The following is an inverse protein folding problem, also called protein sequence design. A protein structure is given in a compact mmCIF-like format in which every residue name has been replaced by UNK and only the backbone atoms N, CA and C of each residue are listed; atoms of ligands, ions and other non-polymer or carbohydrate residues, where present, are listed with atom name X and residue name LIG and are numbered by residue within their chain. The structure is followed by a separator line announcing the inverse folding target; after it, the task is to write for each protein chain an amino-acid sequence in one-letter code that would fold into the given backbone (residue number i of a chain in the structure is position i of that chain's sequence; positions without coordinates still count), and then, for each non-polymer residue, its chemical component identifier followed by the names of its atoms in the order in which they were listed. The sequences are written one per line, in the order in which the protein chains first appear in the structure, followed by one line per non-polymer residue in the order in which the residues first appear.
data_IF_813460661743
#
_entry.id   IF_813460661743
#
_cell.length_a   1.000
_cell.length_b   1.000
_cell.length_c   1.000
_cell.angle_alpha   90.00
_cell.angle_beta   90.00
_cell.angle_gamma   90.00
#
_symmetry.space_group_name_H-M   'P 1'
#
loop_
_entity.id
_entity.type
_entity.pdbx_description
1 polymer ?
#
# COMPACT_ATOMS: atom_id res chain seq x y z
N UNK A 1 -25.70 60.87 -42.60
CA UNK A 1 -25.58 61.30 -41.31
C UNK A 1 -25.29 59.41 -40.42
N UNK A 2 -25.30 58.60 -41.48
CA UNK A 2 -24.95 57.00 -40.84
C UNK A 2 -23.40 56.79 -41.36
N UNK A 3 -22.87 56.98 -42.31
CA UNK A 3 -21.60 56.81 -42.59
C UNK A 3 -20.56 57.19 -41.69
N UNK A 4 -20.65 58.48 -40.80
CA UNK A 4 -19.88 58.74 -39.94
C UNK A 4 -19.92 57.91 -38.53
N UNK A 5 -21.21 57.40 -38.45
CA UNK A 5 -20.74 56.58 -36.68
C UNK A 5 -19.57 55.35 -37.78
N UNK A 6 -20.41 54.54 -38.69
CA UNK A 6 -19.39 53.50 -39.19
C UNK A 6 -17.85 53.69 -39.00
N UNK A 7 -17.12 54.66 -39.29
CA UNK A 7 -15.59 55.40 -38.95
C UNK A 7 -15.62 55.28 -37.38
N UNK A 8 -16.43 55.68 -36.88
CA UNK A 8 -15.76 56.28 -35.34
C UNK A 8 -15.44 54.72 -34.71
N UNK A 9 -16.23 53.81 -34.84
CA UNK A 9 -16.27 52.25 -34.69
C UNK A 9 -15.06 51.35 -34.84
N UNK A 10 -14.55 51.82 -36.18
CA UNK A 10 -13.08 51.60 -37.34
C UNK A 10 -11.99 51.43 -36.27
N UNK A 11 -11.77 53.15 -35.86
CA UNK A 11 -10.78 53.68 -35.11
C UNK A 11 -11.01 53.44 -33.44
N UNK A 12 -11.99 53.09 -33.13
CA UNK A 12 -11.96 52.61 -31.52
C UNK A 12 -11.21 51.81 -31.18
N UNK A 13 -11.57 50.15 -32.68
CA UNK A 13 -11.40 48.67 -32.21
C UNK A 13 -9.49 49.20 -32.90
N UNK A 14 -9.27 49.95 -33.70
CA UNK A 14 -7.50 50.13 -34.05
C UNK A 14 -6.75 51.26 -32.68
N UNK A 15 -7.39 51.24 -32.04
CA UNK A 15 -6.76 51.71 -30.33
C UNK A 15 -6.32 51.00 -29.68
N UNK A 16 -6.93 49.86 -29.57
CA UNK A 16 -6.65 48.76 -28.34
C UNK A 16 -5.19 48.63 -28.20
N UNK A 17 -4.05 49.14 -27.71
CA UNK A 17 -3.16 48.75 -27.33
C UNK A 17 -2.90 47.06 -27.52
N UNK A 18 -2.82 46.20 -28.12
CA UNK A 18 -2.54 45.07 -27.45
C UNK A 18 -1.54 44.80 -26.30
N UNK A 19 -2.10 45.13 -25.36
CA UNK A 19 -0.98 44.41 -24.10
C UNK A 19 -1.51 42.78 -24.50
N UNK A 20 0.00 42.72 -24.51
CA UNK A 20 0.96 41.69 -24.79
C UNK A 20 -0.08 41.00 -23.78
N UNK A 21 -0.84 39.61 -23.45
CA UNK A 21 -0.85 38.89 -22.39
C UNK A 21 0.27 38.47 -22.76
N UNK A 22 1.24 38.61 -21.42
CA UNK A 22 2.64 38.32 -20.93
C UNK A 22 1.36 37.06 -20.78
N UNK A 23 1.32 35.97 -21.37
CA UNK A 23 1.29 34.67 -21.27
C UNK A 23 2.04 34.38 -19.79
N UNK A 24 1.44 34.52 -18.80
CA UNK A 24 2.56 34.28 -17.59
C UNK A 24 2.60 32.29 -17.64
N UNK A 25 3.33 31.92 -18.82
CA UNK A 25 3.39 31.01 -18.84
C UNK A 25 4.31 30.76 -17.22
N UNK A 26 3.29 30.05 -16.19
CA UNK A 26 3.84 29.25 -15.27
C UNK A 26 5.02 28.67 -15.41
N UNK A 27 5.85 29.00 -14.74
CA UNK A 27 7.44 28.54 -14.68
C UNK A 27 6.60 26.72 -14.37
N UNK A 28 5.84 26.01 -15.36
CA UNK A 28 5.95 24.45 -14.81
C UNK A 28 7.43 24.28 -14.95
N UNK A 29 7.40 24.01 -13.09
CA UNK A 29 8.91 23.21 -13.06
C UNK A 29 8.58 22.22 -13.16
N UNK A 30 9.40 21.56 -14.44
CA UNK A 30 8.73 20.20 -15.11
C UNK A 30 9.97 19.50 -14.11
N UNK A 31 9.13 18.49 -13.07
CA UNK A 31 9.82 17.69 -12.11
C UNK A 31 10.70 16.85 -12.66
N UNK A 32 12.37 16.91 -12.72
CA UNK A 32 12.75 15.76 -13.43
C UNK A 32 12.79 14.26 -13.36
N UNK A 33 13.31 13.48 -14.21
CA UNK A 33 12.64 11.84 -13.79
C UNK A 33 14.20 11.52 -13.84
N UNK A 34 14.98 11.55 -12.78
CA UNK A 34 16.55 11.03 -12.63
C UNK A 34 15.97 9.10 -12.62
N UNK A 35 16.91 8.71 -13.84
CA UNK A 35 16.79 6.99 -14.20
C UNK A 35 18.74 6.89 -13.01
N UNK A 36 17.70 5.38 -12.60
CA UNK A 36 19.52 5.08 -11.99
C UNK A 36 20.49 4.47 -12.81
N UNK A 37 21.61 4.91 -13.25
CA UNK A 37 22.47 4.29 -13.91
C UNK A 37 23.94 4.00 -13.33
N UNK A 38 23.95 3.77 -12.15
CA UNK A 38 25.08 3.70 -11.18
C UNK A 38 25.77 2.29 -11.75
N UNK A 39 27.18 2.59 -11.39
CA UNK A 39 28.10 1.43 -11.39
C UNK A 39 28.72 1.06 -9.62
N UNK A 40 28.35 1.73 -8.92
CA UNK A 40 28.73 1.92 -7.37
C UNK A 40 27.86 1.43 -6.65
N UNK A 41 26.49 1.36 -6.55
CA UNK A 41 25.31 1.24 -5.87
C UNK A 41 25.13 2.27 -4.85
N UNK A 42 25.42 3.40 -5.25
CA UNK A 42 25.89 4.39 -4.10
C UNK A 42 24.45 5.42 -4.56
N UNK A 43 23.27 5.43 -3.79
CA UNK A 43 22.21 6.88 -3.98
C UNK A 43 22.88 8.09 -3.51
N UNK A 44 23.64 8.60 -3.21
CA UNK A 44 24.23 9.55 -2.84
C UNK A 44 25.29 10.42 -4.11
N UNK A 45 25.91 9.66 -5.12
CA UNK A 45 26.44 9.56 -5.89
C UNK A 45 25.64 10.43 -7.25
N UNK A 46 26.23 11.55 -7.70
CA UNK A 46 25.79 12.59 -8.28
C UNK A 46 25.84 11.70 -10.02
N UNK A 47 27.03 11.11 -10.29
CA UNK A 47 27.35 9.94 -11.11
C UNK A 47 25.95 8.54 -11.64
N UNK A 48 25.60 8.52 -10.14
CA UNK A 48 24.53 7.09 -10.41
C UNK A 48 23.14 7.83 -10.85
N UNK A 49 23.09 9.20 -11.28
CA UNK A 49 21.90 9.58 -11.63
C UNK A 49 22.30 10.19 -13.06
N UNK A 50 21.11 10.25 -14.49
CA UNK A 50 21.20 10.24 -15.74
C UNK A 50 21.02 11.67 -15.66
N UNK A 51 20.49 12.44 -14.81
CA UNK A 51 20.18 13.83 -14.63
C UNK A 51 21.77 14.23 -14.25
N UNK A 52 22.79 13.55 -13.82
CA UNK A 52 23.65 13.96 -13.09
C UNK A 52 23.44 14.75 -11.94
N UNK A 53 22.73 14.17 -10.91
CA UNK A 53 22.38 14.97 -10.29
C UNK A 53 21.42 14.03 -8.78
N UNK A 54 21.75 13.90 -7.98
CA UNK A 54 20.95 13.00 -7.02
C UNK A 54 19.42 13.91 -7.05
N UNK A 55 18.82 13.07 -6.89
CA UNK A 55 16.62 13.45 -7.04
C UNK A 55 16.79 13.81 -5.63
N UNK A 56 15.81 14.91 -5.71
CA UNK A 56 15.29 16.20 -4.85
C UNK A 56 13.47 15.86 -4.80
N UNK A 57 13.45 16.48 -4.07
CA UNK A 57 11.33 16.57 -3.58
C UNK A 57 11.06 16.51 -4.81
N UNK A 58 10.11 16.07 -4.78
CA UNK A 58 8.96 16.11 -6.04
C UNK A 58 9.56 15.18 -7.45
N UNK A 59 10.94 14.32 -7.38
CA UNK A 59 11.03 13.91 -8.54
C UNK A 59 10.65 12.85 -8.62
N UNK A 60 10.52 12.20 -9.73
CA UNK A 60 10.08 10.75 -9.76
C UNK A 60 11.19 9.66 -10.04
N UNK A 61 11.59 9.08 -9.48
CA UNK A 61 12.57 8.37 -9.50
C UNK A 61 12.81 7.11 -9.68
N UNK A 62 13.31 6.79 -11.06
CA UNK A 62 13.10 5.45 -11.92
C UNK A 62 13.99 4.14 -11.90
N UNK A 63 14.23 3.12 -11.56
CA UNK A 63 14.51 1.82 -11.69
C UNK A 63 14.41 1.40 -12.97
N UNK A 64 14.71 1.49 -13.66
CA UNK A 64 14.13 0.66 -15.19
C UNK A 64 14.63 -0.54 -15.71
N UNK A 65 16.03 -0.97 -14.98
CA UNK A 65 16.29 -2.11 -15.04
C UNK A 65 16.86 -2.13 -16.65
N UNK A 66 17.13 -1.55 -17.19
CA UNK A 66 17.87 -1.46 -18.52
C UNK A 66 19.27 -0.67 -18.75
N UNK A 67 19.32 0.65 -17.61
CA UNK A 67 20.56 1.32 -18.08
C UNK A 67 21.51 1.00 -16.69
N UNK A 68 20.63 0.26 -15.98
CA UNK A 68 21.78 -0.09 -14.48
C UNK A 68 20.68 -1.25 -13.97
N UNK A 69 21.16 -2.16 -13.36
CA UNK A 69 20.69 -3.38 -12.48
C UNK A 69 21.50 -3.18 -11.46
N UNK A 70 22.63 -2.91 -10.67
CA UNK A 70 23.23 -2.86 -9.67
C UNK A 70 22.31 -2.16 -8.66
N UNK A 71 22.86 -3.22 -7.70
CA UNK A 71 21.49 -2.40 -6.22
C UNK A 71 21.64 -1.47 -5.61
N UNK A 72 21.16 -0.76 -4.77
CA UNK A 72 21.04 0.56 -3.69
C UNK A 72 22.33 -0.06 -2.75
N UNK A 73 22.86 0.41 -2.33
CA UNK A 73 23.61 0.01 -0.88
C UNK A 73 24.26 0.69 -0.17
N UNK A 74 24.85 2.24 -1.10
CA UNK A 74 25.37 3.01 -0.57
C UNK A 74 24.58 4.68 -0.30
N UNK A 75 24.67 5.45 0.25
CA UNK A 75 23.69 6.57 0.66
C UNK A 75 22.17 6.69 1.02
N UNK A 76 22.03 5.28 1.85
CA UNK A 76 20.37 4.44 2.38
C UNK A 76 19.67 6.05 2.82
N UNK A 77 20.65 7.03 3.55
CA UNK A 77 19.62 8.05 4.57
C UNK A 77 19.55 9.01 3.19
N UNK A 78 17.83 9.27 3.44
CA UNK A 78 17.85 10.45 2.37
C UNK A 78 16.26 11.03 2.89
N UNK A 79 16.82 11.14 4.36
CA UNK A 79 15.56 11.48 5.40
C UNK A 79 15.57 13.35 4.65
N UNK A 80 14.54 13.82 4.55
CA UNK A 80 13.99 14.59 4.16
C UNK A 80 13.51 15.02 2.81
N UNK A 81 13.85 14.19 1.96
CA UNK A 81 13.35 13.94 0.67
C UNK A 81 12.19 13.20 0.77
N UNK A 82 11.28 13.77 -0.32
CA UNK A 82 9.85 13.77 -0.57
C UNK A 82 9.98 13.44 -1.98
N UNK A 83 9.83 12.65 -2.72
CA UNK A 83 9.82 12.05 -4.06
C UNK A 83 7.91 12.39 -4.00
N UNK A 84 7.69 12.42 -5.53
CA UNK A 84 6.83 12.23 -6.31
C UNK A 84 6.04 10.65 -6.10
N UNK A 85 7.34 10.52 -7.06
CA UNK A 85 7.12 8.62 -7.34
C UNK A 85 8.38 7.99 -7.22
N UNK A 86 8.83 6.50 -6.39
CA UNK A 86 9.60 5.97 -6.82
C UNK A 86 8.98 4.45 -7.85
N UNK A 87 9.80 4.54 -8.50
CA UNK A 87 9.55 3.60 -9.73
C UNK A 87 10.36 2.41 -9.72
N UNK A 88 9.84 1.04 -9.70
CA UNK A 88 11.30 -0.18 -10.14
C UNK A 88 10.58 -1.05 -10.93
N UNK A 89 11.18 -0.61 -12.32
CA UNK A 89 10.72 -1.91 -13.32
C UNK A 89 10.55 -3.09 -13.07
N UNK A 90 9.92 -3.50 -13.86
CA UNK A 90 9.87 -5.59 -13.50
C UNK A 90 11.41 -5.96 -14.41
N UNK A 91 12.29 -5.28 -15.13
CA UNK A 91 13.59 -5.66 -15.72
C UNK A 91 14.40 -5.24 -14.00
N UNK A 92 14.47 -4.68 -13.33
CA UNK A 92 15.30 -4.35 -11.88
C UNK A 92 15.70 -5.90 -11.44
N UNK A 93 16.56 -6.08 -11.32
CA UNK A 93 17.25 -7.08 -10.64
C UNK A 93 17.60 -6.95 -9.22
N UNK A 94 18.28 -5.90 -9.07
CA UNK A 94 19.24 -5.17 -7.68
C UNK A 94 17.56 -4.87 -7.01
N UNK A 95 18.63 -5.11 -5.33
CA UNK A 95 17.71 -5.02 -4.43
C UNK A 95 18.43 -3.12 -4.03
N UNK A 96 17.39 -3.02 -3.64
CA UNK A 96 17.19 -1.73 -3.00
C UNK A 96 17.19 -1.39 -1.27
N UNK A 97 18.04 -0.97 -0.80
CA UNK A 97 18.59 -0.75 1.06
C UNK A 97 19.47 -2.60 1.28
N UNK A 98 18.97 -2.39 2.35
CA UNK A 98 19.47 -4.03 3.11
C UNK A 98 18.91 -4.27 4.61
N UNK A 99 18.92 -5.32 5.21
CA UNK A 99 17.99 -5.34 6.13
C UNK A 99 18.93 -5.47 7.50
N UNK A 100 18.37 -4.09 8.06
CA UNK A 100 18.87 -3.50 9.16
C UNK A 100 18.96 -1.95 8.42
N UNK A 101 19.88 -1.88 6.95
CA UNK A 101 20.08 -0.54 7.14
C UNK A 101 18.98 -0.04 5.70
N UNK A 102 16.97 -0.04 5.99
CA UNK A 102 16.25 0.09 4.30
C UNK A 102 16.90 1.66 3.88
N UNK A 103 16.21 1.99 2.68
CA UNK A 103 16.47 3.22 1.63
C UNK A 103 15.34 3.97 2.83
N UNK A 104 15.66 4.82 3.80
CA UNK A 104 15.01 6.04 4.03
C UNK A 104 14.83 7.05 3.10
N UNK A 105 13.67 7.32 2.62
CA UNK A 105 13.25 8.39 1.90
C UNK A 105 11.56 8.07 2.12
N UNK A 106 10.89 9.09 1.86
CA UNK A 106 9.10 9.25 1.69
C UNK A 106 8.90 9.61 0.11
N UNK A 107 8.02 9.35 -0.70
CA UNK A 107 7.35 9.19 -1.84
C UNK A 107 5.92 9.39 -1.73
N UNK A 108 5.26 9.92 -2.57
CA UNK A 108 3.59 9.84 -2.32
C UNK A 108 3.09 8.57 -2.85
N UNK A 109 3.97 8.16 -3.99
CA UNK A 109 3.37 6.60 -4.78
C UNK A 109 4.83 5.99 -4.98
N UNK A 110 4.68 4.90 -4.21
CA UNK A 110 5.83 3.89 -4.55
C UNK A 110 5.04 2.79 -5.60
N UNK A 111 6.15 1.95 -6.48
CA UNK A 111 5.50 1.09 -7.35
C UNK A 111 6.48 -0.04 -7.93
N UNK A 112 7.10 -1.20 -6.95
CA UNK A 112 7.68 -2.02 -7.05
C UNK A 112 7.24 -3.10 -7.81
N UNK A 113 7.87 -3.15 -9.15
CA UNK A 113 7.89 -4.49 -10.24
C UNK A 113 8.76 -5.35 -10.40
N UNK A 114 10.22 -4.59 -9.54
CA UNK A 114 11.18 -5.58 -9.77
C UNK A 114 11.89 -6.93 -9.13
N UNK A 115 12.69 -7.53 -9.55
CA UNK A 115 13.08 -8.92 -8.70
C UNK A 115 13.75 -9.05 -7.75
N UNK A 116 14.67 -7.61 -7.54
CA UNK A 116 15.11 -7.58 -6.07
C UNK A 116 14.43 -7.79 -5.00
N UNK A 117 14.90 -7.74 -3.66
CA UNK A 117 14.06 -6.70 -2.44
C UNK A 117 14.35 -5.45 -2.23
N UNK A 118 13.47 -4.88 -1.79
CA UNK A 118 13.32 -3.59 -1.52
C UNK A 118 12.91 -3.01 0.24
N UNK A 119 13.99 -3.11 0.82
CA UNK A 119 14.47 -2.38 2.32
C UNK A 119 13.96 -1.10 2.06
N UNK A 120 12.61 -0.30 2.56
CA UNK A 120 12.20 0.57 2.58
C UNK A 120 11.67 1.28 4.12
N UNK A 121 11.66 2.42 4.54
CA UNK A 121 11.53 3.05 5.33
C UNK A 121 10.81 4.59 4.65
N UNK A 122 9.94 5.08 5.45
CA UNK A 122 8.92 6.17 5.11
C UNK A 122 9.36 6.82 6.51
N UNK A 123 9.43 7.84 6.86
CA UNK A 123 9.08 8.54 8.04
C UNK A 123 8.66 9.92 8.16
N UNK A 124 7.87 10.10 6.86
CA UNK A 124 6.69 11.10 7.09
C UNK A 124 6.04 11.24 6.02
N UNK A 125 6.36 10.94 4.63
CA UNK A 125 5.17 10.96 3.37
C UNK A 125 4.60 10.01 2.77
N UNK A 126 4.11 8.57 2.87
CA UNK A 126 3.52 7.65 2.04
C UNK A 126 2.33 7.21 1.71
N UNK A 127 1.75 7.47 0.56
CA UNK A 127 0.12 7.57 0.46
C UNK A 127 -0.15 6.75 -0.05
N UNK A 128 0.65 5.72 -1.40
CA UNK A 128 0.53 4.64 -1.44
C UNK A 128 1.53 3.66 -2.33
N UNK A 129 1.16 2.44 -1.83
CA UNK A 129 2.48 1.56 -2.07
C UNK A 129 1.40 0.24 -2.95
N UNK A 130 2.36 0.19 -4.28
CA UNK A 130 1.78 -1.08 -5.16
C UNK A 130 2.87 -1.90 -5.16
N UNK A 131 3.02 -3.52 -4.53
CA UNK A 131 3.69 -4.37 -5.00
C UNK A 131 3.59 -5.44 -6.16
N UNK A 132 3.90 -5.23 -7.17
CA UNK A 132 3.49 -6.71 -8.10
C UNK A 132 5.02 -6.96 -8.52
N UNK A 133 5.85 -7.79 -7.64
CA UNK A 133 7.12 -8.34 -7.59
C UNK A 133 7.19 -9.63 -8.67
N UNK A 134 7.86 -10.13 -9.10
CA UNK A 134 7.98 -11.83 -9.34
C UNK A 134 8.73 -12.15 -8.04
N UNK A 135 9.46 -11.49 -7.52
CA UNK A 135 10.35 -12.06 -5.83
C UNK A 135 8.78 -12.88 -5.09
N UNK A 136 8.84 -13.57 -5.12
CA UNK A 136 8.09 -14.92 -4.17
C UNK A 136 8.65 -15.05 -2.81
N UNK A 137 9.72 -14.42 -2.59
CA UNK A 137 10.72 -14.58 -1.71
C UNK A 137 10.76 -13.76 -0.57
N UNK A 138 10.93 -12.43 -0.74
CA UNK A 138 11.17 -11.39 0.23
C UNK A 138 11.31 -10.26 -1.38
N UNK A 139 9.77 -9.55 -1.87
CA UNK A 139 10.33 -8.36 -2.37
C UNK A 139 10.24 -7.45 -1.87
N UNK A 140 9.51 -7.06 -0.89
CA UNK A 140 9.51 -5.91 0.02
C UNK A 140 9.25 -6.07 1.40
N UNK A 141 10.26 -5.31 2.40
CA UNK A 141 10.06 -4.74 3.34
C UNK A 141 9.78 -3.34 4.00
N UNK A 142 8.93 -3.13 4.74
CA UNK A 142 8.31 -1.99 5.09
C UNK A 142 8.40 -2.00 6.58
N UNK A 143 8.56 -0.56 6.92
CA UNK A 143 8.81 0.00 8.20
C UNK A 143 8.89 1.45 7.97
N UNK A 144 8.53 2.00 9.11
CA UNK A 144 8.91 4.08 9.47
C UNK A 144 7.62 4.26 9.97
N UNK A 145 7.44 5.81 10.42
CA UNK A 145 6.61 6.10 10.92
C UNK A 145 5.68 7.15 10.19
N UNK A 146 5.43 7.05 8.52
CA UNK A 146 4.81 8.09 8.37
C UNK A 146 3.23 7.43 8.60
N UNK A 147 2.67 8.67 7.92
CA UNK A 147 0.97 8.53 8.08
C UNK A 147 0.28 7.93 6.48
N UNK A 148 -0.84 6.87 7.41
CA UNK A 148 -1.71 6.42 6.19
C UNK A 148 -1.01 5.54 5.12
N UNK A 149 -0.68 4.56 5.14
CA UNK A 149 0.40 3.63 4.61
C UNK A 149 -0.69 2.62 4.10
N UNK A 150 -0.71 3.40 2.29
CA UNK A 150 -1.96 2.15 1.87
C UNK A 150 -1.17 1.37 1.04
N UNK A 151 -0.78 -0.05 1.01
CA UNK A 151 -0.16 -0.94 0.86
C UNK A 151 -1.48 -1.53 -0.30
N UNK A 152 -1.17 -2.10 -1.62
CA UNK A 152 -1.72 -2.85 -2.39
C UNK A 152 -0.64 -3.97 -3.03
N UNK A 153 -1.24 -5.34 -2.31
CA UNK A 153 0.00 -6.09 -3.26
C UNK A 153 -0.91 -7.14 -4.02
N UNK A 154 -0.07 -7.17 -5.19
CA UNK A 154 -0.78 -8.07 -6.16
C UNK A 154 -0.04 -9.39 -6.22
N UNK A 155 1.54 -9.12 -6.24
CA UNK A 155 2.34 -10.16 -5.95
C UNK A 155 3.75 -9.69 -5.56
N UNK A 156 4.38 -11.08 -4.98
CA UNK A 156 5.31 -11.43 -4.29
C UNK A 156 5.55 -11.42 -3.02
N UNK A 157 6.72 -11.55 -1.88
CA UNK A 157 6.45 -11.68 -0.44
C UNK A 157 6.59 -10.23 -0.09
N UNK A 158 5.86 -9.66 0.26
CA UNK A 158 5.61 -8.27 1.40
C UNK A 158 5.67 -8.39 3.15
N UNK A 159 6.65 -7.96 3.79
CA UNK A 159 6.75 -8.06 5.84
C UNK A 159 6.55 -6.56 5.58
N UNK A 160 5.74 -6.27 6.38
CA UNK A 160 4.88 -5.07 7.57
C UNK A 160 5.58 -5.30 8.65
N UNK A 161 6.92 -4.89 9.02
CA UNK A 161 7.86 -4.78 10.10
C UNK A 161 6.99 -4.61 11.29
N UNK A 162 7.60 -4.72 12.04
CA UNK A 162 7.11 -4.32 13.83
C UNK A 162 7.52 -2.79 13.82
N UNK A 163 8.31 -2.32 12.81
CA UNK A 163 8.58 -0.78 12.78
C UNK A 163 7.39 0.31 12.60
N UNK A 164 6.33 -0.52 11.34
CA UNK A 164 5.71 0.00 10.63
C UNK A 164 4.67 1.05 11.54
N UNK A 165 4.20 1.88 11.57
CA UNK A 165 2.83 2.43 12.56
C UNK A 165 1.77 3.03 11.21
N UNK A 166 1.14 3.76 11.79
CA UNK A 166 -0.35 3.96 11.14
C UNK A 166 -0.43 3.34 10.01
N UNK A 167 -1.28 1.64 9.68
CA UNK A 167 -1.11 1.56 8.64
C UNK A 167 -3.00 1.18 8.39
N UNK A 168 -3.25 2.24 7.35
CA UNK A 168 -4.72 2.50 7.11
C UNK A 168 -5.10 1.60 5.95
N UNK A 169 -4.67 1.08 5.05
CA UNK A 169 -4.88 -0.29 4.36
C UNK A 169 -4.44 -0.69 3.69
N UNK A 170 -4.74 -2.15 3.74
CA UNK A 170 -3.78 -3.25 3.32
C UNK A 170 -4.86 -4.18 2.20
N UNK A 171 -4.49 -4.04 1.45
CA UNK A 171 -5.13 -4.78 0.23
C UNK A 171 -4.32 -5.49 -0.38
N UNK A 172 -4.80 -6.93 -0.90
CA UNK A 172 -4.25 -8.10 -1.52
C UNK A 172 -5.00 -8.95 -2.61
N UNK A 173 -4.50 -8.81 -3.81
CA UNK A 173 -5.49 -9.04 -4.99
C UNK A 173 -5.24 -10.47 -5.43
N UNK A 174 -3.61 -10.42 -5.64
CA UNK A 174 -3.43 -11.63 -6.55
C UNK A 174 -3.36 -12.97 -5.96
N UNK A 175 -3.41 -14.19 -6.57
CA UNK A 175 -3.03 -15.47 -6.03
C UNK A 175 -1.77 -15.94 -5.39
N UNK A 176 -0.57 -15.21 -6.11
CA UNK A 176 1.01 -14.95 -5.56
C UNK A 176 1.17 -13.91 -5.14
N UNK A 177 0.30 -12.88 -4.24
CA UNK A 177 0.78 -12.06 -3.23
C UNK A 177 0.85 -12.78 -1.87
N UNK A 178 1.77 -12.87 -0.87
CA UNK A 178 1.70 -13.30 0.01
C UNK A 178 2.47 -11.61 1.32
N UNK A 179 1.62 -11.57 1.90
CA UNK A 179 1.77 -10.80 3.19
C UNK A 179 1.91 -11.11 4.64
N UNK A 180 2.97 -10.77 4.99
CA UNK A 180 2.89 -11.26 6.73
C UNK A 180 3.29 -9.43 7.28
N UNK A 181 2.32 -8.88 8.49
CA UNK A 181 2.59 -8.27 8.97
C UNK A 181 2.44 -8.11 10.37
N UNK A 182 4.30 -7.87 10.73
CA UNK A 182 4.45 -8.56 12.42
C UNK A 182 3.75 -7.82 13.25
N UNK A 183 3.67 -8.17 14.40
CA UNK A 183 3.06 -7.13 15.93
C UNK A 183 4.29 -5.93 15.82
N UNK A 184 3.51 -5.29 16.64
CA UNK A 184 4.35 -3.82 16.54
C UNK A 184 2.92 -3.46 17.71
N UNK A 185 3.34 -3.62 19.29
CA UNK A 185 2.54 -3.57 20.40
C UNK A 185 0.87 -3.66 19.59
N UNK A 186 0.39 -2.29 20.69
CA UNK A 186 -1.15 -2.09 20.10
C UNK A 186 -1.46 -1.19 19.18
N UNK A 187 -0.63 -1.04 17.92
CA UNK A 187 -0.54 -0.64 16.49
C UNK A 187 -1.60 -1.20 15.72
N UNK A 188 -2.61 -0.76 15.43
CA UNK A 188 -3.92 -1.50 14.80
C UNK A 188 -3.58 -1.23 13.17
N UNK A 189 -4.44 -2.14 12.07
CA UNK A 189 -4.55 -2.05 11.15
C UNK A 189 -5.92 -1.08 10.77
N UNK A 190 -6.07 -0.12 9.91
CA UNK A 190 -7.19 0.69 9.32
C UNK A 190 -8.33 -0.27 9.07
N UNK A 191 -7.99 -0.59 7.77
CA UNK A 191 -8.82 -1.68 7.05
C UNK A 191 -7.88 -2.85 6.18
N UNK A 192 -8.28 -4.28 6.10
CA UNK A 192 -7.82 -5.29 5.15
C UNK A 192 -8.73 -5.87 4.05
N UNK A 193 -8.43 -5.59 2.89
CA UNK A 193 -9.47 -6.01 1.60
C UNK A 193 -8.39 -7.50 1.31
N UNK A 194 -9.03 -8.29 1.58
CA UNK A 194 -8.45 -9.60 0.54
C UNK A 194 -9.38 -10.18 -0.84
N UNK A 195 -8.76 -10.77 -1.95
CA UNK A 195 -9.09 -11.33 -2.85
C UNK A 195 -8.67 -12.47 -3.27
N UNK A 196 -7.72 -12.38 -2.94
CA UNK A 196 -6.67 -13.69 -2.95
C UNK A 196 -5.29 -13.90 -2.43
N UNK A 197 -4.36 -14.81 -2.73
CA UNK A 197 -3.33 -15.00 -1.41
C UNK A 197 -3.96 -15.38 -0.52
N UNK A 198 -2.14 -14.73 0.40
CA UNK A 198 -2.17 -15.37 1.77
C UNK A 198 -1.75 -13.57 2.40
N UNK A 199 -2.19 -13.76 3.62
CA UNK A 199 -2.06 -12.70 4.59
C UNK A 199 -1.94 -13.40 5.92
N UNK A 200 -0.76 -13.22 6.66
CA UNK A 200 -0.79 -13.26 8.65
C UNK A 200 -0.69 -12.25 9.22
N UNK A 201 -1.58 -11.85 9.98
CA UNK A 201 -1.96 -10.72 10.51
C UNK A 201 -1.65 -11.21 12.01
N UNK A 202 -0.58 -10.43 12.68
CA UNK A 202 -0.46 -10.31 14.10
C UNK A 202 -0.58 -8.96 14.57
N UNK A 203 -1.60 -7.91 14.05
CA UNK A 203 -2.12 -6.59 14.71
C UNK A 203 -3.34 -6.96 14.77
N UNK A 204 -4.08 -5.43 15.69
CA UNK A 204 -5.52 -5.71 15.89
C UNK A 204 -6.16 -4.69 14.58
N UNK A 205 -7.74 -5.14 14.76
CA UNK A 205 -8.30 -4.00 13.47
C UNK A 205 -9.77 -3.75 14.45
N UNK A 206 -9.20 -2.84 15.38
CA UNK A 206 -10.32 -3.07 16.78
C UNK A 206 -10.80 -1.69 16.73
N UNK A 207 -11.43 -1.04 15.86
CA UNK A 207 -12.53 -0.05 16.02
C UNK A 207 -13.66 -0.75 15.57
N UNK A 208 -14.67 0.56 15.47
CA UNK A 208 -15.70 0.40 15.09
C UNK A 208 -15.86 0.72 13.36
N UNK A 209 -14.80 2.17 12.70
CA UNK A 209 -14.48 2.46 11.30
C UNK A 209 -13.42 1.37 10.56
N UNK A 210 -12.95 0.41 11.24
CA UNK A 210 -12.21 -1.18 10.60
C UNK A 210 -12.61 -2.10 10.63
N UNK A 211 -12.36 -2.52 9.12
CA UNK A 211 -13.04 -4.18 9.10
C UNK A 211 -11.74 -5.14 8.18
N UNK A 212 -12.10 -6.11 8.40
CA UNK A 212 -11.07 -6.90 7.75
C UNK A 212 -12.63 -7.44 6.47
N UNK A 213 -12.08 -7.35 5.21
CA UNK A 213 -12.98 -8.16 4.28
C UNK A 213 -12.18 -8.80 3.11
N UNK A 214 -12.43 -10.31 3.76
CA UNK A 214 -12.09 -11.42 2.66
C UNK A 214 -13.25 -12.42 1.90
N UNK A 215 -12.96 -11.51 0.75
CA UNK A 215 -13.46 -12.45 -0.60
C UNK A 215 -12.68 -13.57 -1.07
N UNK A 216 -11.20 -13.63 -0.34
CA UNK A 216 -10.53 -14.46 -1.35
C UNK A 216 -9.34 -14.74 -0.83
N UNK A 217 -8.49 -16.47 -1.17
CA UNK A 217 -7.38 -16.78 -0.97
C UNK A 217 -7.22 -17.03 1.18
N UNK A 218 -5.81 -17.14 1.88
CA UNK A 218 -6.32 -17.31 2.42
C UNK A 218 -6.01 -16.21 3.95
N UNK A 219 -6.26 -15.78 4.97
CA UNK A 219 -6.28 -14.89 6.06
C UNK A 219 -6.03 -15.41 7.37
N UNK A 220 -4.74 -15.85 7.71
CA UNK A 220 -4.52 -15.93 9.72
C UNK A 220 -4.39 -15.13 10.12
N UNK A 221 -5.71 -14.86 10.86
CA UNK A 221 -5.35 -13.62 12.27
C UNK A 221 -4.74 -14.24 13.47
N UNK A 222 -3.15 -13.75 13.95
CA UNK A 222 -2.32 -14.62 14.84
C UNK A 222 -2.78 -13.72 16.35
N UNK A 223 -3.38 -12.13 16.09
CA UNK A 223 -3.18 -11.33 17.70
C UNK A 223 -3.89 -10.53 17.14
N UNK A 224 -4.79 -9.69 18.55
CA UNK A 224 -5.54 -8.53 18.24
C UNK A 224 -6.86 -8.64 18.06
N UNK A 225 -7.48 -7.83 18.36
CA UNK A 225 -9.03 -7.80 18.41
C UNK A 225 -9.30 -7.37 16.96
N UNK A 226 -10.89 -8.18 16.27
CA UNK A 226 -11.08 -7.57 15.07
C UNK A 226 -12.69 -7.27 15.83
N UNK A 227 -12.60 -5.67 14.86
CA UNK A 227 -13.90 -5.42 15.18
C UNK A 227 -15.19 -6.23 14.31
N UNK A 228 -14.66 -5.44 13.31
CA UNK A 228 -15.93 -6.15 11.91
C UNK A 228 -14.80 -7.04 11.07
N UNK A 229 -15.27 -8.27 10.59
CA UNK A 229 -14.99 -9.56 9.74
C UNK A 229 -15.85 -9.45 8.92
N UNK A 230 -15.69 -9.74 7.60
CA UNK A 230 -16.58 -10.09 6.55
C UNK A 230 -16.01 -10.97 5.46
N UNK A 231 -16.62 -11.90 6.01
CA UNK A 231 -16.19 -13.37 5.04
C UNK A 231 -16.95 -13.52 3.67
N UNK A 232 -16.47 -13.32 2.87
CA UNK A 232 -17.67 -13.73 1.44
C UNK A 232 -16.51 -14.20 0.53
N UNK A 233 -15.99 -15.25 1.12
CA UNK A 233 -15.50 -16.06 0.51
C UNK A 233 -13.79 -16.43 0.68
N UNK A 234 -12.97 -17.26 0.46
CA UNK A 234 -11.39 -17.31 0.82
C UNK A 234 -11.81 -18.45 2.06
N UNK A 235 -10.37 -18.76 2.85
CA UNK A 235 -10.13 -19.39 4.35
C UNK A 235 -9.69 -18.35 5.24
N UNK A 236 -10.33 -18.10 6.59
CA UNK A 236 -10.15 -17.51 7.17
C UNK A 236 -9.60 -18.39 8.38
N UNK A 237 -8.57 -18.27 8.87
CA UNK A 237 -8.03 -18.47 10.54
C UNK A 237 -7.72 -17.68 11.35
N UNK A 238 -8.43 -17.65 12.37
CA UNK A 238 -9.01 -17.07 13.26
C UNK A 238 -8.35 -17.51 14.61
N UNK A 239 -6.88 -17.53 14.89
CA UNK A 239 -6.01 -17.56 15.93
C UNK A 239 -6.24 -16.75 17.28
N UNK A 240 -6.37 -15.78 16.88
CA UNK A 240 -6.03 -14.68 18.44
C UNK A 240 -6.87 -15.26 19.29
N UNK A 241 -6.88 -15.20 20.54
CA UNK A 241 -7.56 -15.02 21.63
C UNK A 241 -8.58 -14.21 22.17
N UNK A 242 -8.20 -12.88 21.37
CA UNK A 242 -8.78 -11.59 21.90
C UNK A 242 -10.47 -11.86 20.75
N UNK A 243 -11.06 -11.28 20.91
CA UNK A 243 -12.56 -10.91 20.87
C UNK A 243 -12.64 -10.60 19.16
N UNK A 244 -13.39 -10.97 18.21
CA UNK A 244 -14.12 -10.74 17.32
C UNK A 244 -15.66 -10.11 17.74
N UNK A 245 -15.76 -8.83 17.62
CA UNK A 245 -16.54 -8.07 17.59
C UNK A 245 -18.20 -8.42 16.93
N UNK A 246 -17.91 -8.67 15.34
CA UNK A 246 -18.73 -8.86 14.41
C UNK A 246 -18.32 -9.47 13.21
N UNK A 247 -18.62 -10.95 13.18
CA UNK A 247 -18.51 -11.51 12.09
C UNK A 247 -19.71 -12.04 11.20
N UNK A 248 -19.27 -11.41 10.03
CA UNK A 248 -20.25 -11.59 8.40
C UNK A 248 -19.62 -12.67 7.68
N UNK A 249 -20.52 -13.85 7.77
CA UNK A 249 -20.07 -15.28 7.13
C UNK A 249 -20.96 -15.01 6.01
N UNK A 250 -20.79 -14.30 4.94
CA UNK A 250 -21.38 -14.28 3.49
C UNK A 250 -21.49 -15.66 2.50
N UNK A 251 -20.42 -15.75 2.46
CA UNK A 251 -19.43 -17.38 1.70
C UNK A 251 -17.98 -17.78 2.31
N UNK A 252 -17.52 -18.91 2.06
CA UNK A 252 -15.75 -19.33 2.42
C UNK A 252 -16.08 -19.76 4.11
N UNK A 253 -14.55 -19.69 4.66
CA UNK A 253 -14.60 -20.51 5.88
C UNK A 253 -14.36 -19.42 6.92
N UNK A 254 -14.61 -19.50 8.15
CA UNK A 254 -14.06 -19.18 9.08
C UNK A 254 -13.62 -20.41 10.14
N UNK A 255 -12.37 -20.52 10.11
CA UNK A 255 -12.15 -21.79 10.96
C UNK A 255 -11.55 -21.09 12.34
N UNK A 256 -12.52 -21.19 13.66
CA UNK A 256 -11.69 -21.21 15.28
C UNK A 256 -10.97 -22.57 15.46
N UNK A 257 -10.69 -23.51 14.78
CA UNK A 257 -10.38 -24.64 15.33
C UNK A 257 -8.74 -25.01 15.42
N UNK A 258 -7.80 -23.89 14.95
CA UNK A 258 -6.64 -23.49 14.89
C UNK A 258 -6.16 -22.86 15.91
N UNK A 259 -5.04 -23.47 16.48
CA UNK A 259 -4.78 -22.38 17.87
C UNK A 259 -4.73 -23.26 19.33
N UNK A 260 -4.84 -23.84 20.35
CA UNK A 260 -5.09 -23.99 21.73
C UNK A 260 -6.05 -22.58 22.29
N UNK A 261 -5.95 -21.31 21.89
CA UNK A 261 -7.21 -20.33 22.46
C UNK A 261 -7.81 -20.45 22.57
N UNK A 262 -8.21 -19.47 23.56
CA UNK A 262 -9.83 -19.45 23.92
C UNK A 262 -10.43 -18.34 22.85
N UNK A 263 -11.34 -18.79 22.32
CA UNK A 263 -12.03 -17.87 21.12
C UNK A 263 -13.17 -17.24 21.12
N UNK A 264 -13.16 -16.09 21.23
CA UNK A 264 -14.49 -15.52 21.74
C UNK A 264 -15.49 -14.48 20.06
N UNK A 265 -16.07 -14.64 19.96
CA UNK A 265 -17.21 -13.73 18.93
C UNK A 265 -18.39 -13.01 19.93
N UNK A 266 -18.25 -11.50 19.53
CA UNK A 266 -19.84 -11.40 19.91
C UNK A 266 -21.03 -11.34 19.23
N UNK A 267 -20.83 -11.47 18.05
CA UNK A 267 -22.21 -11.08 17.04
C UNK A 267 -21.47 -12.18 15.72
N UNK A 268 -22.23 -13.30 15.58
CA UNK A 268 -21.61 -13.89 14.48
C UNK A 268 -23.15 -14.26 13.32
N UNK A 269 -23.54 -13.88 12.18
CA UNK A 269 -24.06 -14.25 11.22
C UNK A 269 -23.42 -14.72 10.13
N UNK A 270 -23.96 -15.94 10.08
CA UNK A 270 -23.55 -16.79 8.95
C UNK A 270 -24.90 -17.14 8.17
N UNK A 271 -24.86 -17.35 6.51
CA UNK A 271 -25.46 -17.36 5.61
C UNK A 271 -24.89 -18.35 4.96
N UNK A 272 -26.16 -19.48 3.85
CA UNK A 272 -26.18 -19.94 3.06
C UNK A 272 -24.52 -19.93 1.92
N UNK A 273 -23.75 -20.48 2.10
CA UNK A 273 -22.74 -20.87 1.08
C UNK A 273 -21.22 -20.99 1.95
N UNK A 274 -21.82 -20.11 3.41
CA UNK A 274 -20.42 -20.14 3.99
C UNK A 274 -20.74 -21.50 5.62
N UNK A 275 -18.97 -21.65 5.58
CA UNK A 275 -18.75 -22.38 6.99
C UNK A 275 -17.90 -21.88 7.94
N UNK A 276 -18.33 -22.33 9.03
CA UNK A 276 -18.51 -21.65 10.52
C UNK A 276 -17.80 -23.15 10.77
N UNK A 277 -16.24 -22.96 11.18
CA UNK A 277 -15.72 -24.36 11.96
C UNK A 277 -15.52 -24.06 13.68
N UNK A 278 -16.37 -24.47 14.54
CA UNK A 278 -15.61 -23.92 15.55
C UNK A 278 -15.05 -25.56 17.12
N UNK A 279 -14.66 -24.84 18.13
CA UNK A 279 -14.37 -26.02 19.20
C UNK A 279 -15.36 -25.85 20.43
N UNK A 280 -14.92 -26.70 20.77
CA UNK A 280 -15.38 -26.34 22.77
C UNK A 280 -14.71 -25.08 23.18
N UNK A 281 -13.50 -24.64 23.07
CA UNK A 281 -13.03 -23.33 23.12
C UNK A 281 -13.64 -22.17 22.50
N UNK A 282 -14.30 -22.11 21.75
CA UNK A 282 -15.25 -21.33 21.03
C UNK A 282 -16.44 -20.80 21.30
N UNK A 283 -16.89 -19.52 21.74
CA UNK A 283 -17.77 -18.99 22.39
C UNK A 283 -18.22 -18.07 21.26
N UNK A 284 -19.76 -18.25 21.32
CA UNK A 284 -20.06 -17.11 20.37
C UNK A 284 -21.44 -16.52 21.02
N UNK A 285 -21.36 -15.32 21.36
CA UNK A 285 -22.68 -14.90 22.20
C UNK A 285 -23.71 -14.87 21.56
N UNK A 286 -24.07 -14.05 20.78
CA UNK A 286 -25.24 -14.31 19.84
C UNK A 286 -24.97 -14.93 18.47
N UNK A 287 -25.29 -15.99 17.99
CA UNK A 287 -25.55 -16.43 16.41
C UNK A 287 -26.73 -16.78 15.96
N UNK A 288 -26.37 -16.08 14.85
CA UNK A 288 -27.53 -15.77 13.94
C UNK A 288 -27.26 -16.99 12.55
N UNK A 289 -27.84 -18.29 12.42
CA UNK A 289 -27.65 -18.86 11.32
C UNK A 289 -28.23 -19.49 10.24
N UNK A 290 -28.29 -18.26 9.29
CA UNK A 290 -29.64 -18.61 8.25
C UNK A 290 -29.45 -19.96 7.15
N UNK A 291 -28.71 -20.64 7.30
CA UNK A 291 -27.97 -21.63 6.53
C UNK A 291 -28.97 -22.71 6.85
N UNK A 292 -30.13 -22.52 7.86
CA UNK A 292 -31.21 -23.82 8.34
C UNK A 292 -32.25 -23.37 7.97
N UNK A 293 -32.28 -21.83 7.05
CA UNK A 293 -33.94 -21.11 7.19
C UNK A 293 -34.28 -21.28 5.66
N UNK A 294 -33.75 -22.01 4.75
CA UNK A 294 -34.07 -22.28 3.56
C UNK A 294 -34.16 -23.91 3.19
N UNK A 295 -35.80 -23.98 2.75
CA UNK A 295 -36.11 -25.55 2.89
C UNK A 295 -35.52 -26.43 1.61
#
# INVERSE_FOLDING_TARGET
MQLIRACLILLALLGQPWTKHATREHERIDMATPIWISSDGDWGNTASWSTASVPVANDTVVFDGVNSVVSVTGGLNQTGINLDELQISPAYTGDIGLLGNPLIIDCAKLVHRGAGTLYHKADGGINRILVDSRNLVNAAQFSGSASSWRTAVKKGRVTCTNGLSDMAVLSVVGDKSIVIVEANGAESIGAVYQSGGFIQNFRPIDTSVRKAVISGGTFVHESGAIYTLVVNGGFVEYNAGETLTEGFLLAGTLDYTRSGNTKAALLMEVFPGAELLTTTQTTISVLLDYRKEIP
#
